data_IF_313379131445
#
_entry.id   IF_313379131445
#
_cell.length_a   1.000
_cell.length_b   1.000
_cell.length_c   1.000
_cell.angle_alpha   90.00
_cell.angle_beta   90.00
_cell.angle_gamma   90.00
#
_symmetry.space_group_name_H-M   'P 1'
#
loop_
_entity.id
_entity.type
_entity.pdbx_description
1 polymer ?
#
# COMPACT_ATOMS: atom_id res chain seq x y z
N UNK A 1 20.19 22.06 0.92
CA UNK A 1 19.14 21.72 0.63
C UNK A 1 18.53 21.78 1.97
N UNK A 2 17.15 22.22 1.46
CA UNK A 2 16.05 21.66 3.09
C UNK A 2 15.39 20.69 2.78
N UNK A 3 15.25 19.56 4.08
CA UNK A 3 15.35 18.44 3.98
C UNK A 3 13.72 18.32 3.21
N UNK A 4 13.91 17.26 2.83
CA UNK A 4 12.84 16.53 1.95
C UNK A 4 11.45 16.01 2.93
N UNK A 5 9.97 16.55 2.84
CA UNK A 5 8.98 16.23 3.49
C UNK A 5 8.83 15.57 3.23
N UNK A 6 8.78 13.97 3.57
CA UNK A 6 8.11 12.34 3.35
C UNK A 6 6.78 12.67 4.00
N UNK A 7 5.73 11.69 3.27
CA UNK A 7 4.69 10.81 3.14
C UNK A 7 4.81 9.20 3.53
N UNK A 8 4.91 8.55 4.23
CA UNK A 8 4.92 7.32 3.88
C UNK A 8 4.00 6.83 3.51
N UNK A 9 3.47 6.67 2.26
CA UNK A 9 2.05 6.16 1.98
C UNK A 9 1.56 4.46 2.13
N UNK A 10 2.88 3.84 2.78
CA UNK A 10 2.74 2.28 2.96
C UNK A 10 3.23 1.67 4.09
N UNK A 11 2.60 2.22 5.21
CA UNK A 11 3.07 1.41 6.24
C UNK A 11 1.66 0.37 7.04
N UNK A 12 2.08 -0.20 7.93
CA UNK A 12 1.13 -1.27 8.84
C UNK A 12 1.45 -1.05 10.05
N UNK A 13 0.53 -1.18 10.51
CA UNK A 13 0.77 -0.78 12.38
C UNK A 13 -0.42 -2.14 13.03
N UNK A 14 -0.27 -2.44 14.26
CA UNK A 14 -1.26 -3.45 14.65
C UNK A 14 -0.54 -3.43 16.41
N UNK A 15 -1.78 -3.83 17.25
CA UNK A 15 -1.29 -3.75 18.78
C UNK A 15 -1.14 -5.23 19.20
N UNK A 16 -0.72 -4.94 20.61
CA UNK A 16 -0.29 -6.17 21.21
C UNK A 16 -1.18 -6.86 20.82
N UNK A 17 -2.75 -6.78 21.01
CA UNK A 17 -3.87 -8.21 21.20
C UNK A 17 -4.13 -8.67 19.86
N UNK A 18 -3.20 -7.95 18.85
CA UNK A 18 -3.89 -8.48 17.66
C UNK A 18 -2.11 -9.37 16.83
N UNK A 19 -1.03 -9.30 18.08
CA UNK A 19 0.34 -9.78 17.60
C UNK A 19 0.11 -11.07 17.82
N UNK A 20 -0.86 -11.97 17.19
CA UNK A 20 -1.11 -13.63 17.56
C UNK A 20 -2.03 -13.85 16.51
N UNK A 21 -1.80 -15.42 16.31
CA UNK A 21 -2.17 -16.24 15.30
C UNK A 21 -4.18 -15.99 15.05
N UNK A 22 -4.48 -15.66 15.97
CA UNK A 22 -6.26 -15.35 16.16
C UNK A 22 -6.38 -13.57 15.52
N UNK A 23 -5.57 -12.90 15.44
CA UNK A 23 -5.84 -12.02 15.07
C UNK A 23 -5.01 -11.59 13.24
N UNK A 24 -4.15 -12.55 13.22
CA UNK A 24 -3.87 -12.75 11.29
C UNK A 24 -3.45 -14.17 11.33
N UNK A 25 -4.27 -14.40 9.80
CA UNK A 25 -3.49 -16.03 9.56
C UNK A 25 -1.91 -16.52 9.45
N UNK A 26 -1.09 -15.19 9.10
CA UNK A 26 0.26 -15.27 8.45
C UNK A 26 1.18 -14.81 9.57
N UNK A 27 0.76 -14.62 10.75
CA UNK A 27 1.23 -14.57 12.00
C UNK A 27 1.76 -15.65 12.68
N UNK A 28 2.66 -16.27 13.60
CA UNK A 28 2.56 -17.38 14.38
C UNK A 28 4.07 -16.84 14.83
N UNK A 29 3.57 -17.57 16.38
CA UNK A 29 4.31 -17.19 17.83
C UNK A 29 5.64 -17.00 17.50
N UNK A 30 6.90 -16.39 17.32
CA UNK A 30 8.12 -16.46 17.33
C UNK A 30 8.57 -15.95 16.06
N UNK A 31 7.38 -15.47 15.23
CA UNK A 31 8.50 -14.79 13.93
C UNK A 31 8.39 -13.10 14.43
N UNK A 32 9.24 -12.51 13.43
CA UNK A 32 9.67 -11.21 13.84
C UNK A 32 8.74 -9.99 14.15
N UNK A 33 7.76 -9.96 12.78
CA UNK A 33 6.38 -9.32 13.00
C UNK A 33 5.51 -9.49 14.33
N UNK A 34 5.69 -10.91 14.78
CA UNK A 34 4.59 -11.22 16.42
C UNK A 34 4.56 -10.77 17.71
N UNK A 35 4.53 -9.71 17.19
CA UNK A 35 4.74 -8.20 18.38
C UNK A 35 3.64 -7.05 17.90
N UNK A 36 3.72 -5.81 18.96
CA UNK A 36 3.01 -4.73 18.57
C UNK A 36 3.90 -4.46 17.69
N UNK A 37 3.21 -3.04 16.53
CA UNK A 37 4.02 -2.70 15.81
C UNK A 37 3.13 -1.06 15.89
N UNK A 38 3.72 -0.13 16.72
CA UNK A 38 3.16 1.12 16.81
C UNK A 38 3.58 2.42 16.35
N UNK A 39 3.01 3.76 16.24
CA UNK A 39 3.52 4.87 15.37
C UNK A 39 5.24 4.95 16.19
N UNK A 40 4.85 4.98 17.87
CA UNK A 40 6.20 5.33 18.46
C UNK A 40 7.33 4.30 17.96
N UNK A 41 7.18 3.23 17.38
CA UNK A 41 8.34 2.65 17.26
C UNK A 41 8.56 2.30 15.23
N UNK A 42 7.54 3.23 14.45
CA UNK A 42 8.11 3.17 13.92
C UNK A 42 8.50 4.78 13.23
N UNK A 43 8.31 5.79 14.39
CA UNK A 43 9.25 6.70 14.68
C UNK A 43 10.70 6.53 15.12
N UNK A 44 10.81 5.63 15.68
CA UNK A 44 12.65 5.53 16.14
C UNK A 44 12.77 4.24 15.03
N UNK A 45 12.31 4.14 13.87
CA UNK A 45 12.60 3.17 12.91
C UNK A 45 13.17 4.19 12.26
N UNK A 46 12.49 5.25 11.48
CA UNK A 46 12.28 6.49 10.69
C UNK A 46 13.20 7.06 10.85
N UNK A 47 13.58 7.43 12.34
CA UNK A 47 14.58 8.53 12.61
C UNK A 47 16.31 7.80 12.77
N UNK A 48 16.06 6.34 13.00
CA UNK A 48 17.77 6.12 13.44
C UNK A 48 18.43 6.00 12.27
N UNK A 49 19.38 7.15 12.00
CA UNK A 49 20.59 7.37 11.48
C UNK A 49 21.64 6.75 11.54
N UNK A 50 22.27 5.91 12.21
CA UNK A 50 23.72 5.48 11.82
C UNK A 50 24.38 6.84 12.85
N UNK A 51 24.02 7.23 13.40
CA UNK A 51 25.08 8.58 13.81
C UNK A 51 25.40 9.87 12.71
N UNK A 52 24.20 9.92 11.48
CA UNK A 52 24.18 11.21 10.78
C UNK A 52 22.97 11.92 11.28
N UNK A 53 23.09 13.17 11.11
CA UNK A 53 21.79 14.10 11.10
C UNK A 53 20.80 13.95 10.01
N UNK A 54 19.59 13.59 10.17
CA UNK A 54 18.30 13.25 9.35
C UNK A 54 18.37 14.85 8.94
N UNK A 55 18.66 14.61 7.47
CA UNK A 55 18.40 15.53 6.35
C UNK A 55 16.80 15.32 5.91
N UNK A 56 15.88 13.88 6.46
CA UNK A 56 13.94 14.30 5.92
C UNK A 56 13.65 13.71 7.42
N UNK A 57 12.10 15.04 7.32
CA UNK A 57 10.97 14.68 8.11
C UNK A 57 10.64 13.88 7.65
N UNK A 58 9.60 12.36 8.18
CA UNK A 58 8.28 12.14 8.01
C UNK A 58 7.14 12.67 8.79
N UNK A 59 6.55 13.85 7.90
CA UNK A 59 5.54 14.40 8.38
C UNK A 59 4.40 13.60 8.46
N UNK A 60 3.81 12.32 8.25
CA UNK A 60 2.89 11.46 7.99
C UNK A 60 2.91 10.45 7.20
N UNK A 61 1.99 9.28 8.00
CA UNK A 61 1.92 8.16 6.71
C UNK A 61 0.49 7.81 6.33
N UNK A 62 0.25 7.07 6.07
CA UNK A 62 -1.09 6.25 4.88
C UNK A 62 -0.89 4.94 5.60
N UNK A 63 -1.73 4.39 6.66
CA UNK A 63 -1.92 3.03 7.19
C UNK A 63 -2.56 2.16 5.67
N UNK A 64 -2.00 0.80 5.76
CA UNK A 64 -2.25 -0.15 4.40
C UNK A 64 -3.00 -1.45 5.91
N UNK A 65 -4.25 -1.65 5.45
CA UNK A 65 -4.81 -3.32 5.93
C UNK A 65 -3.62 -4.45 6.38
N UNK A 66 -3.87 -5.10 6.93
CA UNK A 66 -3.11 -6.33 7.80
C UNK A 66 -3.12 -7.65 7.45
N UNK A 67 -4.19 -7.71 6.88
CA UNK A 67 -4.75 -9.45 6.74
C UNK A 67 -5.47 -9.59 8.04
N UNK A 68 -6.15 -8.62 8.62
CA UNK A 68 -6.78 -9.32 10.12
C UNK A 68 -7.71 -10.32 9.25
N UNK A 69 -7.72 -11.27 10.47
CA UNK A 69 -8.71 -12.70 10.47
C UNK A 69 -10.27 -12.08 9.98
N UNK A 70 -11.20 -12.72 9.25
CA UNK A 70 -12.65 -12.58 9.52
C UNK A 70 -12.91 -13.86 8.94
N UNK A 71 -14.22 -13.62 9.38
CA UNK A 71 -14.90 -15.20 9.02
C UNK A 71 -15.39 -15.33 7.83
N UNK A 72 -15.99 -16.30 7.79
CA UNK A 72 -16.61 -17.02 6.21
C UNK A 72 -18.30 -15.63 6.30
N UNK A 73 -18.38 -15.26 5.18
CA UNK A 73 -19.69 -14.62 4.98
C UNK A 73 -20.97 -15.51 5.59
N UNK A 74 -20.79 -16.70 5.46
CA UNK A 74 -21.94 -17.69 5.80
C UNK A 74 -22.04 -17.76 7.38
N UNK A 75 -21.34 -17.34 8.21
CA UNK A 75 -21.03 -17.79 9.14
C UNK A 75 -22.01 -16.64 10.71
N UNK A 76 -22.57 -15.94 9.72
CA UNK A 76 -23.75 -14.64 10.90
C UNK A 76 -23.66 -13.35 10.15
N UNK A 77 -24.02 -12.44 10.44
CA UNK A 77 -24.34 -10.97 9.96
C UNK A 77 -22.47 -10.35 9.68
N UNK A 78 -23.08 -9.44 9.37
CA UNK A 78 -21.59 -8.89 8.82
C UNK A 78 -20.95 -7.81 9.59
N UNK A 79 -21.63 -7.61 11.17
CA UNK A 79 -20.36 -7.00 12.04
C UNK A 79 -19.98 -9.01 12.40
N UNK A 80 -20.64 -9.73 12.79
CA UNK A 80 -20.06 -10.76 12.98
C UNK A 80 -18.69 -11.31 12.25
N UNK A 81 -19.32 -11.21 11.10
CA UNK A 81 -17.69 -12.15 10.79
C UNK A 81 -16.76 -11.24 9.50
N UNK A 82 -17.45 -9.80 9.45
CA UNK A 82 -16.17 -8.91 9.66
C UNK A 82 -15.46 -7.82 10.64
N UNK A 83 -15.61 -9.34 11.88
CA UNK A 83 -15.55 -8.60 13.70
C UNK A 83 -13.81 -8.07 13.16
N UNK A 84 -12.71 -8.78 12.64
CA UNK A 84 -11.46 -8.40 12.88
C UNK A 84 -11.32 -6.93 12.32
N UNK A 85 -11.52 -6.96 10.59
CA UNK A 85 -11.47 -5.80 10.01
C UNK A 85 -12.19 -4.72 10.77
N UNK A 86 -13.85 -4.55 11.02
CA UNK A 86 -14.15 -3.59 12.07
C UNK A 86 -13.44 -3.44 13.70
N UNK A 87 -12.73 -4.24 13.74
CA UNK A 87 -12.20 -3.88 15.37
C UNK A 87 -10.54 -3.24 14.63
N UNK A 88 -10.01 -3.39 13.97
CA UNK A 88 -8.83 -2.86 13.03
C UNK A 88 -9.15 -1.51 13.09
N UNK A 89 -10.54 -1.26 12.19
CA UNK A 89 -10.71 0.25 12.18
C UNK A 89 -10.91 0.98 13.28
N UNK A 90 -11.34 0.16 14.44
CA UNK A 90 -11.51 0.80 16.20
C UNK A 90 -10.06 1.44 16.85
N UNK A 91 -9.08 0.67 16.39
CA UNK A 91 -8.00 0.77 16.64
C UNK A 91 -7.01 2.02 16.23
N UNK A 92 -7.33 2.17 14.52
CA UNK A 92 -7.08 3.22 13.83
C UNK A 92 -7.28 4.47 14.18
N UNK A 93 -9.15 4.08 14.98
CA UNK A 93 -10.23 5.55 15.47
C UNK A 93 -8.72 5.86 17.01
N UNK A 94 -8.57 4.69 17.67
CA UNK A 94 -8.02 5.21 18.83
C UNK A 94 -6.63 6.50 18.72
N UNK A 95 -6.17 5.73 17.74
CA UNK A 95 -4.54 6.70 17.23
C UNK A 95 -5.70 7.81 16.53
N UNK A 96 -6.42 7.92 15.80
CA UNK A 96 -6.89 9.42 15.58
C UNK A 96 -7.12 10.13 16.41
N UNK A 97 -8.07 9.88 17.34
CA UNK A 97 -8.53 10.53 18.97
C UNK A 97 -7.36 10.69 19.65
N UNK A 98 -6.18 10.62 19.53
CA UNK A 98 -5.11 10.98 20.14
C UNK A 98 -4.65 9.91 21.51
N UNK A 99 -5.48 8.65 21.90
CA UNK A 99 -5.21 7.72 23.04
C UNK A 99 -3.70 7.12 22.95
N UNK A 100 -2.68 7.05 21.62
CA UNK A 100 -1.72 7.19 21.86
C UNK A 100 -0.94 8.56 21.57
N UNK A 101 -1.18 9.42 21.92
CA UNK A 101 -0.72 10.75 21.98
C UNK A 101 -0.91 11.97 20.81
N UNK A 102 -1.00 13.01 20.59
CA UNK A 102 -1.39 13.85 19.67
C UNK A 102 -0.10 13.64 18.64
N UNK A 103 1.27 13.37 19.13
CA UNK A 103 2.05 13.06 17.89
C UNK A 103 1.38 12.33 17.03
N UNK A 104 1.29 10.94 17.52
CA UNK A 104 0.84 9.77 16.52
C UNK A 104 -0.74 10.05 15.80
N UNK A 105 -1.30 10.89 16.40
CA UNK A 105 -2.60 11.40 16.19
C UNK A 105 -2.60 12.41 14.54
N UNK A 106 -1.57 12.97 15.01
CA UNK A 106 -0.97 13.87 13.87
C UNK A 106 -0.67 13.41 12.45
N UNK A 107 0.40 12.37 12.84
CA UNK A 107 1.24 11.77 12.24
C UNK A 107 0.52 10.79 11.35
N UNK A 108 -0.44 9.73 11.60
CA UNK A 108 -1.79 9.12 10.99
C UNK A 108 -2.86 10.10 10.11
N UNK A 109 -1.84 10.31 8.70
CA UNK A 109 -2.71 11.09 7.79
C UNK A 109 -4.00 10.31 7.20
N UNK A 110 -3.71 8.88 6.81
CA UNK A 110 -5.18 8.30 6.10
C UNK A 110 -5.23 7.17 5.96
N UNK A 111 -6.35 6.09 6.36
CA UNK A 111 -6.76 5.20 6.64
C UNK A 111 -7.06 4.36 5.37
N UNK A 112 -6.59 2.91 5.07
CA UNK A 112 -6.56 1.88 4.08
C UNK A 112 -7.04 0.78 4.72
N UNK A 113 -8.08 0.84 5.13
CA UNK A 113 -8.47 -0.80 5.94
C UNK A 113 -8.44 -1.76 4.90
N UNK A 114 -9.33 -3.24 5.34
CA UNK A 114 -9.60 -4.40 4.50
C UNK A 114 -10.85 -3.70 3.97
N UNK A 115 -11.73 -4.27 2.50
CA UNK A 115 -13.17 -3.88 3.09
C UNK A 115 -13.63 -5.32 2.09
N UNK A 116 -14.59 -6.13 2.14
CA UNK A 116 -14.90 -7.15 1.07
C UNK A 116 -15.86 -6.71 -0.21
N UNK A 117 -14.85 -5.83 -0.95
CA UNK A 117 -15.33 -5.89 -2.29
C UNK A 117 -15.44 -6.96 -3.26
N UNK A 118 -15.56 -7.84 -3.10
CA UNK A 118 -16.05 -9.26 -3.68
C UNK A 118 -17.35 -9.32 -3.41
N UNK A 119 -17.83 -8.81 -2.39
CA UNK A 119 -19.46 -9.44 -1.68
C UNK A 119 -20.19 -8.73 -2.64
N UNK A 120 -21.55 -8.89 -2.87
CA UNK A 120 -23.10 -8.03 -3.13
C UNK A 120 -22.80 -6.61 -2.87
N UNK A 121 -22.88 -5.68 -3.69
CA UNK A 121 -23.10 -4.53 -3.50
C UNK A 121 -23.89 -3.65 -2.18
N UNK A 122 -25.25 -4.48 -1.86
CA UNK A 122 -25.69 -4.36 -0.73
C UNK A 122 -24.97 -4.41 0.74
N UNK A 123 -24.26 -5.81 0.66
CA UNK A 123 -23.42 -5.94 1.93
C UNK A 123 -21.95 -5.19 1.65
N UNK A 124 -21.50 -5.00 0.87
CA UNK A 124 -20.43 -4.06 1.21
C UNK A 124 -21.20 -2.60 1.07
N UNK A 125 -22.39 -1.88 0.92
CA UNK A 125 -22.75 -0.81 1.02
C UNK A 125 -23.11 -0.52 3.07
N UNK A 126 -23.46 -2.10 2.99
CA UNK A 126 -24.02 -2.03 4.49
C UNK A 126 -22.53 -2.08 5.78
N UNK A 127 -21.47 -2.76 4.48
CA UNK A 127 -19.93 -2.69 5.33
C UNK A 127 -19.46 -1.11 5.11
N UNK A 128 -19.56 -0.51 4.55
CA UNK A 128 -18.97 0.90 4.54
C UNK A 128 -19.85 1.97 5.41
N UNK A 129 -21.30 1.75 6.02
CA UNK A 129 -21.81 2.28 6.81
C UNK A 129 -21.79 1.43 8.51
N UNK A 130 -20.76 0.38 8.32
CA UNK A 130 -20.45 -0.16 9.81
C UNK A 130 -18.50 0.29 9.99
N UNK A 131 -18.44 0.28 8.82
CA UNK A 131 -17.01 0.85 9.26
C UNK A 131 -17.24 2.20 9.24
N UNK A 132 -17.58 3.53 8.59
CA UNK A 132 -17.82 4.65 9.11
C UNK A 132 -18.11 4.83 10.12
N UNK A 133 -19.33 3.92 10.96
CA UNK A 133 -20.20 4.29 12.52
C UNK A 133 -18.51 3.58 13.48
N UNK A 134 -17.73 2.55 12.76
CA UNK A 134 -16.50 2.08 13.84
C UNK A 134 -15.59 3.27 13.88
N UNK A 135 -15.47 3.94 13.03
CA UNK A 135 -14.70 5.08 12.59
C UNK A 135 -14.70 6.74 13.38
N UNK A 136 -16.37 6.67 14.00
CA UNK A 136 -16.70 7.91 14.02
C UNK A 136 -16.16 9.40 13.27
N UNK A 137 -16.72 10.14 13.70
CA UNK A 137 -16.68 11.69 13.16
C UNK A 137 -15.36 11.97 12.97
N UNK A 138 -14.06 11.26 13.57
CA UNK A 138 -12.79 11.99 14.02
C UNK A 138 -11.89 11.15 13.05
N UNK A 139 -11.67 10.15 13.02
CA UNK A 139 -11.30 9.62 12.14
C UNK A 139 -11.97 8.81 10.31
N UNK A 140 -13.14 9.09 10.40
CA UNK A 140 -13.56 9.33 8.64
C UNK A 140 -13.16 10.04 8.09
N UNK A 141 -13.03 11.42 8.10
CA UNK A 141 -12.56 12.49 7.44
C UNK A 141 -10.91 11.98 6.86
N UNK A 142 -10.27 10.58 7.75
CA UNK A 142 -8.85 10.38 7.07
C UNK A 142 -9.25 8.70 6.68
N UNK A 143 -10.75 8.53 6.36
CA UNK A 143 -10.50 7.34 5.40
C UNK A 143 -10.41 6.99 4.11
N UNK A 144 -9.81 6.90 3.45
CA UNK A 144 -9.32 7.71 2.21
C UNK A 144 -9.23 6.24 1.43
N UNK A 145 -9.44 4.91 1.61
CA UNK A 145 -10.41 4.00 0.54
C UNK A 145 -10.44 2.99 1.43
N UNK A 146 -10.02 1.68 0.65
CA UNK A 146 -9.69 0.39 0.89
C UNK A 146 -8.90 -0.56 0.40
N UNK A 147 -8.32 -1.56 0.81
CA UNK A 147 -7.91 -2.88 0.21
C UNK A 147 -8.37 -4.02 0.47
N UNK A 148 -8.33 -4.75 -0.80
CA UNK A 148 -8.44 -6.26 -0.48
C UNK A 148 -7.31 -7.60 -0.97
N UNK A 149 -6.93 -8.29 -0.26
CA UNK A 149 -5.37 -9.22 -0.25
C UNK A 149 -5.99 -10.27 -1.62
N UNK A 150 -6.02 -9.53 -3.09
CA UNK A 150 -5.78 -10.07 -4.08
C UNK A 150 -4.36 -10.97 -4.57
N UNK A 151 -3.18 -10.18 -3.51
CA UNK A 151 -1.62 -10.82 -3.91
C UNK A 151 -1.78 -12.45 -3.35
N UNK A 152 -2.83 -12.89 -2.24
CA UNK A 152 -2.75 -14.11 -1.53
C UNK A 152 -3.15 -15.03 -2.77
N UNK A 153 -4.45 -14.55 -4.15
CA UNK A 153 -4.66 -15.54 -4.64
C UNK A 153 -3.97 -16.09 -5.67
N UNK A 154 -3.30 -17.34 -5.77
CA UNK A 154 -2.03 -17.74 -6.17
C UNK A 154 -2.93 -18.78 -7.56
N UNK A 155 -4.35 -18.88 -7.49
CA UNK A 155 -5.10 -19.98 -8.50
C UNK A 155 -5.79 -18.82 -9.01
N UNK A 156 -5.42 -18.87 -10.81
CA UNK A 156 -6.02 -18.16 -11.79
C UNK A 156 -7.33 -17.83 -12.11
N UNK A 157 -7.70 -19.69 -11.37
CA UNK A 157 -9.23 -19.32 -11.61
C UNK A 157 -10.36 -18.72 -10.84
N UNK A 158 -9.94 -18.99 -9.53
CA UNK A 158 -10.16 -18.32 -8.40
C UNK A 158 -9.83 -16.40 -8.38
N UNK A 159 -9.23 -16.22 -8.77
CA UNK A 159 -8.85 -14.69 -8.90
C UNK A 159 -9.33 -14.29 -9.89
N UNK A 160 -9.48 -15.16 -11.33
CA UNK A 160 -10.41 -14.23 -12.39
C UNK A 160 -11.72 -14.13 -12.31
N UNK A 161 -12.40 -15.01 -10.97
CA UNK A 161 -13.75 -15.12 -10.64
C UNK A 161 -13.90 -13.81 -9.93
N UNK A 162 -13.10 -13.39 -8.86
CA UNK A 162 -13.21 -12.42 -8.64
C UNK A 162 -13.00 -10.89 -8.89
N UNK A 163 -11.95 -10.81 -9.69
CA UNK A 163 -11.76 -9.41 -10.38
C UNK A 163 -12.18 -9.15 -11.58
N UNK A 164 -13.23 -10.37 -11.92
CA UNK A 164 -14.12 -9.86 -12.95
C UNK A 164 -15.43 -10.12 -12.83
N UNK A 165 -16.01 -10.42 -11.60
CA UNK A 165 -17.00 -10.58 -10.95
C UNK A 165 -17.85 -9.24 -11.08
N UNK A 166 -19.10 -9.01 -11.35
CA UNK A 166 -20.46 -7.90 -11.22
C UNK A 166 -19.59 -7.49 -10.17
N UNK A 167 -19.75 -7.94 -9.25
CA UNK A 167 -20.03 -7.00 -7.47
C UNK A 167 -18.58 -6.41 -7.32
N UNK A 168 -17.34 -7.09 -7.90
CA UNK A 168 -15.97 -6.26 -7.64
C UNK A 168 -15.75 -5.00 -8.29
N UNK A 169 -16.69 -5.47 -9.64
CA UNK A 169 -16.26 -4.34 -10.62
C UNK A 169 -17.04 -3.36 -10.03
N UNK A 170 -18.46 -3.44 -9.25
CA UNK A 170 -19.29 -2.14 -8.94
C UNK A 170 -19.08 -2.07 -8.10
N UNK A 171 -18.41 -2.11 -7.21
CA UNK A 171 -17.82 -2.18 -5.69
C UNK A 171 -16.86 -0.82 -6.05
N UNK A 172 -15.89 -1.48 -6.93
CA UNK A 172 -14.88 -0.49 -7.44
C UNK A 172 -15.66 0.74 -8.04
N UNK A 173 -16.28 0.64 -8.93
CA UNK A 173 -17.13 1.96 -8.98
C UNK A 173 -17.46 2.87 -8.23
N UNK A 174 -18.63 2.03 -7.31
CA UNK A 174 -18.98 2.98 -5.83
C UNK A 174 -18.13 3.26 -5.48
N UNK A 175 -16.96 2.78 -5.08
CA UNK A 175 -15.87 3.42 -3.93
C UNK A 175 -15.62 5.07 -5.04
N UNK A 176 -15.34 4.87 -6.23
CA UNK A 176 -14.68 5.98 -7.09
C UNK A 176 -16.29 7.10 -6.83
N UNK A 177 -17.76 7.04 -6.93
CA UNK A 177 -18.50 7.52 -6.63
C UNK A 177 -18.44 8.43 -5.48
N UNK A 178 -17.95 7.26 -4.40
CA UNK A 178 -18.02 7.97 -2.74
C UNK A 178 -16.87 8.57 -3.16
N UNK A 179 -15.47 8.66 -3.83
CA UNK A 179 -14.67 9.54 -3.41
C UNK A 179 -13.67 9.07 -2.82
N UNK A 180 -13.77 7.16 -2.67
CA UNK A 180 -12.83 6.25 -1.81
C UNK A 180 -11.73 6.26 -2.93
N UNK A 181 -10.35 5.56 -2.72
CA UNK A 181 -9.40 4.79 -3.38
C UNK A 181 -9.48 3.48 -2.95
N UNK A 182 -8.95 2.52 -4.29
CA UNK A 182 -9.23 1.32 -4.01
C UNK A 182 -7.58 1.01 -3.97
N UNK A 183 -6.38 0.56 -2.69
CA UNK A 183 -5.03 0.11 -3.20
C UNK A 183 -5.13 -1.64 -3.58
N UNK A 184 -3.93 -1.75 -4.64
CA UNK A 184 -4.56 -2.83 -5.83
C UNK A 184 -3.24 -3.62 -5.40
N UNK A 185 -3.36 -4.50 -4.21
CA UNK A 185 -1.84 -5.45 -4.21
C UNK A 185 -1.92 -6.72 -4.82
N UNK A 186 -0.90 -7.28 -5.85
CA UNK A 186 -0.99 -8.09 -6.92
C UNK A 186 0.54 -8.67 -6.16
N UNK A 187 0.54 -10.05 -6.75
CA UNK A 187 2.30 -10.47 -6.52
C UNK A 187 2.79 -11.35 -7.99
N UNK A 188 3.31 -10.18 -9.03
CA UNK A 188 3.86 -11.00 -9.90
C UNK A 188 4.62 -12.05 -9.74
N UNK A 189 6.01 -11.79 -8.84
CA UNK A 189 6.73 -13.16 -8.19
C UNK A 189 6.36 -14.33 -7.99
N UNK A 190 4.96 -14.37 -7.13
CA UNK A 190 4.53 -16.07 -6.78
C UNK A 190 2.94 -16.25 -7.43
N UNK A 191 2.61 -15.06 -7.92
CA UNK A 191 1.05 -15.34 -8.66
C UNK A 191 1.38 -15.47 -9.89
N UNK A 192 2.58 -14.58 -10.75
CA UNK A 192 2.69 -14.64 -12.01
C UNK A 192 1.83 -13.33 -12.81
N UNK A 193 2.81 -13.33 -14.27
CA UNK A 193 2.35 -11.79 -14.44
C UNK A 193 0.81 -12.24 -15.07
N UNK A 194 0.44 -13.18 -15.59
CA UNK A 194 -1.27 -13.12 -15.70
C UNK A 194 -2.26 -12.44 -14.52
N UNK A 195 -1.88 -12.45 -12.88
CA UNK A 195 -2.53 -11.47 -12.29
C UNK A 195 -2.10 -10.29 -11.83
N UNK A 196 -1.18 -9.62 -12.60
CA UNK A 196 -0.89 -8.11 -13.06
C UNK A 196 -2.32 -8.00 -14.32
N UNK A 197 -1.60 -8.75 -15.56
CA UNK A 197 -3.08 -8.92 -16.35
C UNK A 197 -4.31 -8.28 -16.45
N UNK A 198 -4.55 -9.56 -15.41
CA UNK A 198 -6.26 -9.96 -15.23
C UNK A 198 -6.43 -8.41 -14.44
N UNK A 199 -5.46 -7.76 -13.32
CA UNK A 199 -6.16 -6.17 -12.55
C UNK A 199 -6.28 -5.67 -13.73
N UNK A 200 -5.43 -5.65 -14.19
CA UNK A 200 -5.40 -4.30 -15.51
C UNK A 200 -6.54 -4.20 -16.29
N UNK A 201 -7.38 -5.46 -16.59
CA UNK A 201 -8.22 -5.61 -17.39
C UNK A 201 -9.60 -5.09 -16.24
N UNK A 202 -9.61 -5.57 -14.84
CA UNK A 202 -10.77 -5.19 -14.53
C UNK A 202 -10.80 -3.60 -13.88
N UNK A 203 -9.35 -3.11 -14.13
CA UNK A 203 -9.18 -2.15 -13.61
C UNK A 203 -9.74 -0.82 -15.08
N UNK A 204 -9.41 -1.26 -15.67
CA UNK A 204 -10.03 -0.99 -17.27
C UNK A 204 -12.10 -1.01 -17.29
N UNK A 205 -12.56 -2.13 -16.94
CA UNK A 205 -13.80 -2.48 -16.94
C UNK A 205 -14.26 -1.51 -15.38
N UNK A 206 -13.70 -1.22 -14.71
CA UNK A 206 -14.07 -0.18 -13.10
C UNK A 206 -14.05 1.02 -13.91
N UNK A 207 -13.61 1.54 -14.95
CA UNK A 207 -13.40 3.02 -15.47
C UNK A 207 -14.39 3.43 -16.57
N UNK A 208 -14.76 2.06 -17.22
CA UNK A 208 -15.54 1.77 -18.54
C UNK A 208 -17.27 2.51 -18.21
N UNK A 209 -16.81 3.58 -18.87
CA UNK A 209 -18.19 4.31 -18.92
C UNK A 209 -18.72 5.42 -17.85
N UNK A 210 -17.59 5.78 -16.96
CA UNK A 210 -17.31 6.27 -15.81
C UNK A 210 -16.95 7.58 -16.08
N UNK A 211 -17.84 9.15 -15.38
CA UNK A 211 -17.24 10.00 -15.57
C UNK A 211 -16.12 10.32 -15.01
N UNK A 212 -15.14 11.11 -15.39
CA UNK A 212 -13.71 11.27 -14.59
C UNK A 212 -13.40 11.36 -13.29
N UNK A 213 -14.51 12.44 -12.75
CA UNK A 213 -14.65 13.05 -11.52
C UNK A 213 -15.92 11.68 -10.65
N UNK A 214 -16.03 10.55 -11.14
CA UNK A 214 -17.14 9.59 -10.28
C UNK A 214 -15.55 8.40 -10.40
N UNK A 215 -14.55 8.39 -11.42
CA UNK A 215 -13.17 7.22 -11.16
C UNK A 215 -13.01 6.51 -9.94
N UNK A 216 -12.72 5.68 -9.56
CA UNK A 216 -12.04 5.15 -8.23
C UNK A 216 -10.86 5.52 -8.82
N UNK A 217 -10.54 5.90 -7.29
CA UNK A 217 -8.59 6.49 -7.46
C UNK A 217 -8.09 4.97 -7.20
N UNK A 218 -7.07 4.39 -8.11
CA UNK A 218 -6.40 3.19 -7.97
C UNK A 218 -4.53 4.00 -7.46
N UNK A 219 -4.30 2.90 -6.27
CA UNK A 219 -3.27 2.75 -5.61
C UNK A 219 -2.36 1.64 -5.92
N UNK A 220 -1.77 1.61 -7.09
CA UNK A 220 -0.82 0.06 -6.84
C UNK A 220 0.33 -0.11 -5.94
N UNK A 221 0.31 -0.98 -5.72
CA UNK A 221 1.41 -1.35 -4.16
C UNK A 221 2.57 -2.52 -4.94
N UNK A 222 3.97 -1.64 -4.37
CA UNK A 222 4.96 -2.29 -4.56
C UNK A 222 5.49 -2.66 -5.80
N UNK A 223 5.58 -1.77 -6.71
CA UNK A 223 5.43 -2.15 -7.77
C UNK A 223 5.05 -3.44 -8.92
N UNK A 224 3.73 -3.97 -8.46
CA UNK A 224 3.05 -5.21 -8.41
C UNK A 224 4.35 -6.35 -8.04
N UNK A 225 5.03 -5.94 -7.28
CA UNK A 225 5.72 -7.06 -6.29
C UNK A 225 6.40 -7.65 -7.84
N UNK A 226 7.25 -7.15 -8.57
CA UNK A 226 8.20 -8.06 -9.77
C UNK A 226 9.27 -8.80 -9.50
N UNK A 227 9.50 -10.19 -10.19
CA UNK A 227 10.71 -10.74 -10.23
C UNK A 227 11.87 -9.83 -10.35
N UNK A 228 12.37 -9.08 -9.65
CA UNK A 228 13.73 -8.61 -9.78
C UNK A 228 14.86 -9.18 -10.66
N UNK A 229 14.80 -9.57 -11.98
CA UNK A 229 15.36 -10.23 -12.50
C UNK A 229 14.95 -9.79 -13.88
N UNK A 230 16.40 -9.43 -14.87
CA UNK A 230 16.28 -8.31 -15.94
C UNK A 230 16.12 -9.56 -16.83
N UNK A 231 16.80 -10.77 -16.74
CA UNK A 231 16.64 -11.86 -17.82
C UNK A 231 15.61 -12.44 -18.10
N UNK A 232 14.49 -12.53 -17.18
CA UNK A 232 13.58 -13.15 -17.44
C UNK A 232 12.74 -12.54 -18.58
N UNK A 233 11.65 -13.41 -18.96
CA UNK A 233 10.58 -12.44 -19.84
C UNK A 233 9.71 -12.37 -18.97
N UNK A 234 9.52 -12.60 -17.51
CA UNK A 234 8.67 -11.98 -17.03
C UNK A 234 8.74 -10.32 -16.79
N UNK A 235 10.09 -9.73 -16.68
CA UNK A 235 10.41 -8.51 -16.61
C UNK A 235 10.04 -8.01 -18.01
N UNK A 236 9.43 -8.49 -19.10
CA UNK A 236 9.09 -7.83 -20.33
C UNK A 236 7.28 -7.68 -20.18
N UNK A 237 7.25 -8.92 -19.80
CA UNK A 237 5.70 -9.05 -19.62
C UNK A 237 5.55 -8.05 -18.34
N UNK A 238 6.20 -8.09 -17.57
CA UNK A 238 5.77 -7.01 -15.99
C UNK A 238 5.63 -5.24 -17.22
N UNK A 239 6.61 -5.14 -17.94
CA UNK A 239 6.78 -3.48 -18.20
C UNK A 239 5.53 -3.39 -18.90
N UNK A 240 5.19 -4.50 -19.40
CA UNK A 240 3.68 -4.09 -20.70
C UNK A 240 2.71 -3.96 -19.66
N UNK A 241 2.65 -4.48 -18.64
CA UNK A 241 1.74 -4.37 -18.11
C UNK A 241 1.17 -3.45 -17.39
N UNK A 242 2.34 -3.34 -16.80
CA UNK A 242 2.83 -1.56 -15.82
C UNK A 242 2.83 -0.74 -16.92
N UNK A 243 2.76 -0.22 -18.22
CA UNK A 243 2.61 0.58 -19.20
C UNK A 243 0.94 1.23 -19.25
N UNK A 244 0.12 -0.50 -19.27
CA UNK A 244 -1.61 -0.72 -19.87
C UNK A 244 -1.64 0.20 -18.54
N UNK A 245 -1.38 -0.44 -17.07
CA UNK A 245 -1.94 0.44 -16.12
C UNK A 245 -2.08 2.24 -16.12
N UNK A 246 -0.45 2.43 -16.50
CA UNK A 246 -0.13 3.87 -16.23
C UNK A 246 -1.29 4.73 -17.20
N UNK A 247 -1.57 4.10 -17.98
CA UNK A 247 -2.55 5.04 -19.49
C UNK A 247 -4.03 4.86 -18.75
N UNK A 248 -4.15 4.36 -17.50
CA UNK A 248 -5.31 4.81 -16.47
C UNK A 248 -5.99 5.98 -16.08
N UNK A 249 -6.34 7.17 -16.10
CA UNK A 249 -7.01 8.26 -15.14
C UNK A 249 -6.94 7.63 -13.79
N UNK A 250 -6.27 8.70 -12.62
CA UNK A 250 -6.18 8.50 -11.41
C UNK A 250 -5.76 7.07 -10.77
N UNK A 251 -4.91 6.81 -11.52
CA UNK A 251 -4.00 5.41 -11.22
C UNK A 251 -2.54 6.02 -10.71
N UNK A 252 -2.24 5.60 -9.74
CA UNK A 252 -0.79 5.68 -9.06
C UNK A 252 0.03 4.39 -8.50
N UNK A 253 1.34 4.74 -8.84
CA UNK A 253 2.36 3.13 -8.06
C UNK A 253 2.95 3.85 -6.66
N UNK A 254 3.15 2.71 -5.81
CA UNK A 254 4.08 2.96 -4.70
C UNK A 254 5.12 2.54 -5.17
N UNK A 255 6.48 3.14 -4.66
CA UNK A 255 7.68 2.48 -4.65
C UNK A 255 8.16 2.44 -3.03
N UNK A 256 7.90 1.19 -3.22
CA UNK A 256 7.51 0.46 -1.76
C UNK A 256 7.69 -1.40 -1.73
N UNK A 257 8.12 -1.68 -0.76
CA UNK A 257 7.78 -3.26 -0.55
C UNK A 257 8.94 -4.49 -1.42
N UNK A 258 9.80 -3.47 -1.61
CA UNK A 258 11.24 -4.08 -2.33
C UNK A 258 11.78 -5.37 -2.25
N UNK A 259 12.34 -4.97 -0.70
CA UNK A 259 12.95 -5.86 0.23
C UNK A 259 12.36 -7.52 -0.09
N UNK A 260 11.24 -7.51 0.35
CA UNK A 260 10.37 -8.92 0.08
C UNK A 260 10.69 -9.76 -0.91
N UNK A 261 10.67 -9.22 -2.42
CA UNK A 261 10.35 -9.77 -3.81
C UNK A 261 12.12 -9.51 -4.19
N UNK A 262 13.11 -8.81 -3.14
CA UNK A 262 14.76 -9.58 -4.04
C UNK A 262 15.04 -10.72 -3.94
N UNK A 263 16.22 -10.56 -4.80
CA UNK A 263 17.54 -11.75 -4.44
C UNK A 263 18.07 -11.63 -3.03
N UNK A 264 18.47 -13.03 -2.55
CA UNK A 264 19.05 -13.18 -1.33
C UNK A 264 20.76 -12.19 -1.69
N UNK A 265 20.84 -11.40 -0.66
CA UNK A 265 22.06 -11.25 -0.72
C UNK A 265 22.38 -10.26 -1.12
N UNK A 266 21.48 -9.07 -0.97
CA UNK A 266 21.71 -7.47 -1.09
C UNK A 266 21.52 -6.53 -0.11
N UNK A 267 22.76 -5.99 0.35
CA UNK A 267 22.88 -5.89 1.36
C UNK A 267 23.33 -4.11 1.42
N UNK A 268 23.82 -3.59 0.60
CA UNK A 268 23.87 -2.10 0.70
C UNK A 268 22.94 -1.17 0.01
N UNK A 269 22.50 0.11 0.11
CA UNK A 269 22.00 0.57 -0.45
C UNK A 269 21.80 1.02 -1.95
N UNK A 270 23.60 0.98 -2.37
CA UNK A 270 23.82 0.84 -3.60
C UNK A 270 23.77 -0.04 -4.57
N UNK A 271 23.75 -0.98 -4.04
CA UNK A 271 23.68 -2.75 -4.99
C UNK A 271 22.04 -2.98 -4.83
N UNK A 272 21.24 -2.38 -3.90
CA UNK A 272 19.71 -2.40 -4.01
C UNK A 272 19.16 -1.30 -4.89
N UNK A 273 19.86 -0.70 -4.69
CA UNK A 273 19.22 1.34 -6.19
C UNK A 273 19.38 0.76 -7.47
N UNK A 274 20.78 -0.65 -8.10
CA UNK A 274 21.32 -0.88 -9.03
C UNK A 274 20.50 -1.83 -9.10
N UNK A 275 20.15 -2.94 -8.81
CA UNK A 275 19.15 -3.75 -8.84
C UNK A 275 17.50 -3.71 -9.65
N UNK A 276 17.13 -2.92 -8.28
CA UNK A 276 15.88 -2.34 -9.05
C UNK A 276 15.88 -0.84 -9.88
N UNK A 277 16.74 -0.21 -10.09
CA UNK A 277 16.86 0.49 -11.00
C UNK A 277 15.93 0.65 -12.56
N UNK A 278 16.09 -0.79 -13.60
CA UNK A 278 15.54 -0.59 -14.39
C UNK A 278 13.40 -0.35 -13.97
N UNK A 279 13.00 -0.85 -12.92
CA UNK A 279 12.04 -0.86 -12.75
C UNK A 279 11.75 0.11 -12.19
N UNK A 280 11.90 1.14 -11.70
CA UNK A 280 11.87 2.29 -11.33
C UNK A 280 12.16 3.47 -12.10
N UNK A 281 13.08 3.21 -13.36
CA UNK A 281 13.06 4.18 -14.46
C UNK A 281 11.95 3.68 -15.25
N UNK A 282 11.29 2.66 -16.13
CA UNK A 282 10.34 2.29 -16.28
C UNK A 282 9.12 2.57 -15.65
N UNK A 283 8.92 2.48 -14.17
CA UNK A 283 8.24 2.99 -13.76
C UNK A 283 7.29 4.77 -13.70
N UNK A 284 8.85 5.28 -13.71
CA UNK A 284 9.00 6.64 -13.84
C UNK A 284 8.62 7.35 -14.83
N UNK A 285 9.29 6.21 -15.88
CA UNK A 285 8.85 6.59 -17.38
C UNK A 285 7.37 6.36 -18.21
N UNK A 286 6.73 5.84 -17.62
CA UNK A 286 5.08 5.65 -18.08
C UNK A 286 4.08 5.90 -17.25
N UNK A 287 4.36 6.32 -15.68
CA UNK A 287 3.64 6.89 -15.20
C UNK A 287 3.68 8.60 -14.81
N UNK A 288 5.27 9.23 -15.16
CA UNK A 288 5.64 9.90 -14.43
C UNK A 288 5.42 10.49 -12.92
N UNK A 289 6.34 11.04 -12.31
CA UNK A 289 6.74 11.80 -11.19
C UNK A 289 5.84 11.98 -10.35
N UNK A 290 4.71 12.18 -11.28
CA UNK A 290 3.75 12.90 -10.12
C UNK A 290 2.23 11.91 -9.66
N UNK A 291 2.68 10.38 -10.24
CA UNK A 291 1.90 9.21 -10.11
C UNK A 291 2.83 8.08 -9.40
N UNK A 292 3.83 8.68 -9.08
CA UNK A 292 4.94 7.79 -8.37
C UNK A 292 4.98 8.34 -6.81
N UNK A 293 4.71 7.62 -5.87
CA UNK A 293 4.90 7.54 -4.30
C UNK A 293 5.46 6.60 -3.51
N UNK A 294 6.27 7.50 -2.50
CA UNK A 294 7.01 7.12 -1.66
C UNK A 294 6.10 5.61 -0.54
N UNK A 295 6.34 4.66 -0.44
CA UNK A 295 5.85 4.09 1.05
C UNK A 295 7.30 2.84 1.38
N UNK A 296 6.98 2.67 2.53
CA UNK A 296 8.43 2.19 3.04
C UNK A 296 8.15 0.70 3.54
N UNK A 297 6.73 0.27 3.23
CA UNK A 297 6.10 -1.17 3.48
C UNK A 297 6.43 -1.61 4.96
N UNK A 298 7.19 -0.43 6.14
CA UNK A 298 7.22 -0.68 7.82
C UNK A 298 5.94 -1.43 8.19
N UNK A 299 6.14 -2.55 9.48
CA UNK A 299 7.25 -3.24 9.26
C UNK A 299 7.74 -4.46 8.64
N UNK A 300 6.73 -4.82 7.60
CA UNK A 300 7.29 -5.85 6.71
C UNK A 300 8.40 -5.82 6.19
N UNK A 301 8.87 -4.20 5.53
CA UNK A 301 10.13 -3.97 5.20
C UNK A 301 11.14 -4.95 6.07
N UNK A 302 10.84 -4.99 7.40
CA UNK A 302 12.21 -5.94 8.31
C UNK A 302 12.01 -6.90 8.25
N UNK A 303 11.28 -7.94 7.45
CA UNK A 303 11.47 -9.53 7.84
C UNK A 303 13.12 -9.83 6.27
N UNK A 304 12.87 -9.28 5.03
CA UNK A 304 13.88 -9.10 4.70
C UNK A 304 14.43 -7.96 3.68
N UNK A 305 14.56 -7.28 4.77
CA UNK A 305 15.42 -6.10 4.66
C UNK A 305 17.02 -5.84 5.04
N UNK A 306 18.04 -5.42 5.05
CA UNK A 306 19.16 -5.87 4.80
C UNK A 306 19.79 -5.48 6.59
N UNK A 307 18.33 -4.57 7.35
CA UNK A 307 19.17 -3.96 8.62
C UNK A 307 18.14 -4.76 10.16
N UNK A 308 17.13 -5.87 9.70
CA UNK A 308 16.58 -5.99 10.44
C UNK A 308 15.60 -4.93 11.24
N UNK A 309 15.29 -4.49 12.08
CA UNK A 309 14.43 -3.36 12.60
C UNK A 309 15.10 -1.54 11.52
N UNK A 310 15.72 -1.24 11.52
CA UNK A 310 16.28 -0.67 10.75
C UNK A 310 16.68 -0.38 9.29
N UNK A 311 15.66 -1.46 8.54
CA UNK A 311 15.59 -1.53 7.10
C UNK A 311 15.12 -0.41 6.37
N UNK A 312 14.26 0.58 7.33
CA UNK A 312 13.29 1.66 6.91
C UNK A 312 14.47 3.16 6.64
N UNK A 313 15.62 3.23 7.18
CA UNK A 313 16.20 4.07 7.10
C UNK A 313 16.99 3.82 5.53
N UNK A 314 17.59 2.33 5.44
CA UNK A 314 18.05 1.92 4.00
C UNK A 314 16.71 1.77 2.70
N UNK A 315 15.85 2.22 3.04
CA UNK A 315 14.59 2.07 1.79
C UNK A 315 14.84 3.36 1.61
N UNK A 316 15.01 4.46 2.29
CA UNK A 316 15.03 5.99 2.39
C UNK A 316 16.14 6.08 1.59
N UNK A 317 17.25 5.94 1.45
CA UNK A 317 18.89 6.02 1.09
C UNK A 317 18.68 5.50 0.09
N UNK A 318 18.03 3.93 -0.90
CA UNK A 318 17.93 3.20 -1.82
C UNK A 318 16.86 4.45 -2.72
N UNK A 319 15.43 5.04 -2.23
CA UNK A 319 15.20 5.78 -3.05
C UNK A 319 15.86 7.31 -3.72
N UNK A 320 16.71 7.43 -2.73
CA UNK A 320 17.49 9.18 -3.01
C UNK A 320 18.41 8.26 -3.76
N UNK A 321 19.16 7.39 -3.86
CA UNK A 321 20.00 7.09 -4.48
C UNK A 321 19.26 6.72 -6.05
N UNK A 322 18.26 6.35 -6.02
CA UNK A 322 17.09 6.09 -7.50
C UNK A 322 16.93 7.27 -8.40
N UNK A 323 16.28 8.44 -7.06
CA UNK A 323 15.77 9.60 -7.88
C UNK A 323 16.99 10.71 -8.00
N UNK A 324 18.37 10.85 -7.55
CA UNK A 324 19.35 11.43 -8.17
C UNK A 324 20.03 10.34 -9.22
N UNK A 325 19.85 9.93 -9.62
CA UNK A 325 20.31 9.24 -10.93
C UNK A 325 20.07 10.15 -12.17
N UNK A 326 20.83 10.87 -13.04
CA UNK A 326 20.60 11.26 -13.90
C UNK A 326 20.16 11.62 -15.13
N UNK A 327 20.01 10.05 -15.63
CA UNK A 327 19.08 9.27 -16.50
C UNK A 327 17.64 9.90 -16.37
N UNK A 328 16.89 10.38 -15.33
CA UNK A 328 15.52 10.60 -14.74
C UNK A 328 15.39 11.82 -15.67
N UNK A 329 16.65 12.50 -15.04
CA UNK A 329 16.37 13.93 -15.14
C UNK A 329 14.97 15.02 -14.65
N UNK A 330 15.44 14.42 -13.15
CA UNK A 330 13.99 14.90 -11.89
C UNK A 330 14.33 16.45 -11.84
N UNK A 331 13.29 17.07 -12.04
CA UNK A 331 13.20 18.66 -11.16
C UNK A 331 13.07 17.98 -9.62
N UNK A 332 13.96 19.08 -8.69
CA UNK A 332 13.73 18.81 -7.41
C UNK A 332 11.55 19.10 -7.20
N UNK A 333 10.86 19.65 -8.18
CA UNK A 333 9.44 19.55 -7.78
C UNK A 333 8.62 17.85 -7.80
N UNK A 334 9.53 17.31 -8.98
CA UNK A 334 9.74 16.12 -9.22
C UNK A 334 10.10 15.09 -8.26
N UNK A 335 11.16 15.48 -7.47
CA UNK A 335 11.29 14.52 -6.65
C UNK A 335 10.64 15.20 -5.07
N UNK A 336 9.99 16.21 -5.22
CA UNK A 336 9.12 16.49 -3.72
C UNK A 336 7.81 15.97 -4.22
N UNK A 337 7.37 15.73 -5.55
CA UNK A 337 6.04 15.12 -5.55
C UNK A 337 6.30 13.49 -4.99
N UNK A 338 7.51 12.73 -5.15
CA UNK A 338 7.62 11.24 -4.88
C UNK A 338 7.53 11.00 -3.67
N UNK A 339 8.47 12.33 -2.92
CA UNK A 339 8.23 12.55 -1.41
C UNK A 339 7.03 12.68 -0.55
N UNK A 340 6.47 13.24 -1.20
CA UNK A 340 5.04 13.16 -0.01
C UNK A 340 3.83 14.36 -1.26
N UNK A 341 4.04 14.60 -2.40
CA UNK A 341 2.94 15.36 -3.33
C UNK A 341 1.85 14.59 -4.27
N UNK A 342 2.32 13.15 -4.70
CA UNK A 342 1.64 12.01 -4.86
C UNK A 342 1.11 11.57 -3.80
N UNK A 343 1.19 11.79 -2.81
CA UNK A 343 0.89 10.78 -1.47
C UNK A 343 -0.22 11.72 -1.33
N UNK A 344 -0.56 12.86 -1.08
CA UNK A 344 -1.26 14.05 -1.09
C UNK A 344 -2.59 13.83 -1.86
N UNK A 345 -2.18 14.06 -2.91
CA UNK A 345 -2.95 13.91 -4.29
C UNK A 345 -4.06 12.76 -4.32
N UNK A 346 -3.14 11.57 -4.70
CA UNK A 346 -3.82 10.18 -4.60
C UNK A 346 -4.84 10.38 -3.26
N UNK A 347 -4.45 10.04 -2.24
CA UNK A 347 -5.40 10.14 -1.05
C UNK A 347 -5.71 11.22 -0.28
N UNK A 348 -5.71 12.31 -1.32
CA UNK A 348 -6.66 13.60 -0.74
C UNK A 348 -6.61 13.68 0.61
N UNK A 349 -5.07 14.17 1.08
CA UNK A 349 -4.59 14.16 2.55
C UNK A 349 -4.65 15.49 2.50
N UNK A 350 -4.78 16.04 3.98
CA UNK A 350 -5.20 17.83 4.10
C UNK A 350 -3.87 18.13 5.00
#
# INVERSE_FOLDING_TARGET
MSPHTIIDSHIHLWPQETSNEQGHAWMTPGMPLAKPHLLKDYQKASRYTGGQEANAEVRGVVYIETDVRYDSPESGDLATWAKGPLDEILFLRSIVQGDYGEQDSKMLLGLVPWAPIDQPTSVFEEYLTLAKDMAGPVAWPRMKGFRYLLQAMTDPTTFEKVVFGDYFIANLKLLGKRGLSFDVGVDQRSGGTWQLQAVAKAMEMAHDGVPESEKVTFVINHLCKPEFSIESESFQQWKVAVERLSKLSRTYMKLSGAFSEMPEGLTSPEQIARTIKPWVHHVLSVFGPKKVMFGSDWPVCNVKGPAAEASWPVWKEVVQLLLSDAELSLSENDIQSIWSGTAVAAYRLG
#
